data_IF_561625595954
#
_entry.id   IF_561625595954
#
_cell.length_a   1.000
_cell.length_b   1.000
_cell.length_c   1.000
_cell.angle_alpha   90.00
_cell.angle_beta   90.00
_cell.angle_gamma   90.00
#
_symmetry.space_group_name_H-M   'P 1'
#
loop_
_entity.id
_entity.type
_entity.pdbx_description
1 polymer ?
#
# COMPACT_ATOMS: atom_id res chain seq x y z
N UNK A 1 -0.73 1.77 18.71
CA UNK A 1 -0.77 1.82 17.52
C UNK A 1 0.74 2.48 17.33
N UNK A 2 1.45 2.08 16.68
CA UNK A 2 2.70 2.65 16.47
C UNK A 2 2.75 3.42 15.08
N UNK A 3 3.03 4.45 15.24
CA UNK A 3 3.02 5.58 14.72
C UNK A 3 4.09 5.81 13.61
N UNK A 4 3.87 5.83 12.31
CA UNK A 4 4.59 5.90 10.99
C UNK A 4 5.51 6.27 10.87
N UNK A 5 6.97 5.86 11.44
CA UNK A 5 8.13 7.45 11.57
C UNK A 5 8.26 8.05 10.14
N UNK A 6 8.02 8.94 9.98
CA UNK A 6 8.38 9.30 8.62
C UNK A 6 9.80 10.34 8.77
N UNK A 7 10.31 9.58 7.87
CA UNK A 7 11.88 9.81 7.46
C UNK A 7 12.05 10.97 6.81
N UNK A 8 12.14 11.89 7.05
CA UNK A 8 12.76 13.03 6.05
C UNK A 8 14.04 12.91 5.88
N UNK A 9 14.11 12.36 4.48
CA UNK A 9 15.57 12.43 3.90
C UNK A 9 15.16 13.29 2.73
N UNK A 10 16.29 14.16 2.82
CA UNK A 10 16.93 15.74 2.09
C UNK A 10 17.14 15.54 0.57
N UNK A 11 16.86 16.31 0.25
CA UNK A 11 16.78 16.82 -1.71
C UNK A 11 18.37 16.54 -1.92
N UNK A 12 18.02 15.85 -3.21
CA UNK A 12 19.32 15.39 -4.11
C UNK A 12 20.05 14.17 -4.03
N UNK A 13 19.14 13.09 -4.10
CA UNK A 13 19.41 11.62 -4.46
C UNK A 13 17.72 11.13 -4.10
N UNK A 14 17.46 10.57 -5.86
CA UNK A 14 16.13 10.06 -6.13
C UNK A 14 16.64 8.34 -5.85
N UNK A 15 16.34 7.93 -4.25
CA UNK A 15 16.77 7.01 -3.49
C UNK A 15 15.42 6.08 -4.08
N UNK A 16 15.76 5.43 -4.84
CA UNK A 16 14.40 4.33 -5.28
C UNK A 16 14.52 3.40 -4.48
N UNK A 17 13.16 3.00 -3.91
CA UNK A 17 12.93 1.87 -3.04
C UNK A 17 12.22 0.99 -4.03
N UNK A 18 12.77 -0.52 -3.52
CA UNK A 18 11.90 -1.88 -4.10
C UNK A 18 10.49 -2.06 -4.08
N UNK A 19 9.69 -2.29 -4.44
CA UNK A 19 8.21 -2.54 -3.85
C UNK A 19 8.42 -4.34 -3.78
N UNK A 20 7.98 -4.66 -2.88
CA UNK A 20 7.98 -5.97 -2.25
C UNK A 20 6.51 -6.67 -3.10
N UNK A 21 5.83 -6.18 -3.66
CA UNK A 21 4.50 -6.59 -4.12
C UNK A 21 4.82 -6.82 -5.77
N UNK A 22 5.39 -5.66 -6.66
CA UNK A 22 5.98 -6.26 -8.09
C UNK A 22 7.50 -5.97 -8.56
N UNK A 23 7.85 -6.21 -7.16
CA UNK A 23 9.41 -5.82 -7.26
C UNK A 23 10.40 -4.21 -8.46
N UNK A 24 9.39 -3.75 -8.74
CA UNK A 24 9.56 -2.30 -9.32
C UNK A 24 10.31 -1.35 -8.36
N UNK A 25 11.59 -0.78 -8.54
CA UNK A 25 12.11 0.50 -8.10
C UNK A 25 10.87 1.58 -8.50
N UNK A 26 10.66 2.75 -6.87
CA UNK A 26 9.73 3.27 -7.16
C UNK A 26 10.34 4.65 -6.25
N UNK A 27 9.84 5.57 -6.24
CA UNK A 27 10.37 6.77 -5.43
C UNK A 27 9.77 6.52 -4.05
N UNK A 28 8.44 6.05 -3.71
CA UNK A 28 7.96 6.06 -2.73
C UNK A 28 7.38 4.41 -2.70
N UNK A 29 7.99 4.07 -1.21
CA UNK A 29 7.34 2.82 -0.74
C UNK A 29 5.96 3.35 0.66
N UNK A 30 4.94 2.22 0.85
CA UNK A 30 4.60 2.66 2.20
C UNK A 30 4.70 1.51 3.07
N UNK A 31 3.27 0.98 3.52
CA UNK A 31 3.02 0.24 4.51
C UNK A 31 3.61 -1.38 3.73
N UNK A 32 3.92 -2.07 4.46
CA UNK A 32 4.85 -3.40 4.20
C UNK A 32 5.72 -3.34 2.56
N UNK A 33 6.71 -2.12 2.27
CA UNK A 33 7.07 -2.32 1.43
C UNK A 33 6.46 -1.81 -0.15
N UNK A 34 5.30 -1.70 -0.07
CA UNK A 34 4.31 -1.87 -1.30
C UNK A 34 4.12 -0.31 -1.89
N UNK A 35 4.71 -0.11 -3.08
CA UNK A 35 4.16 1.03 -4.17
C UNK A 35 2.77 1.04 -4.06
N UNK A 36 1.80 2.56 -4.20
CA UNK A 36 0.55 2.81 -4.06
C UNK A 36 -0.30 1.92 -5.02
N UNK A 37 0.44 1.66 -5.79
CA UNK A 37 -0.71 1.01 -6.33
C UNK A 37 -0.82 -0.48 -6.35
N UNK A 38 0.03 -1.28 -5.53
CA UNK A 38 0.34 -2.76 -5.12
C UNK A 38 -0.68 -2.28 -3.64
N UNK A 39 -0.39 -1.30 -2.95
CA UNK A 39 -1.20 -1.07 -1.69
C UNK A 39 -2.46 -1.16 -2.04
N UNK A 40 -2.94 0.15 -3.14
CA UNK A 40 -4.55 0.19 -3.32
C UNK A 40 -5.22 -0.94 -3.97
N UNK A 41 -4.33 -2.00 -4.71
CA UNK A 41 -4.90 -3.12 -5.90
C UNK A 41 -5.49 -4.30 -4.24
N UNK A 42 -4.41 -4.07 -2.98
CA UNK A 42 -5.04 -5.09 -1.56
C UNK A 42 -5.90 -4.65 -0.85
N UNK A 43 -6.17 -3.25 -1.19
CA UNK A 43 -7.07 -2.75 -0.51
C UNK A 43 -8.55 -2.40 -0.86
N UNK A 44 -8.83 -2.65 -2.62
CA UNK A 44 -9.82 -2.84 -3.40
C UNK A 44 -10.45 -4.27 -2.78
N UNK A 45 -9.34 -5.41 -3.19
CA UNK A 45 -9.95 -6.67 -2.75
C UNK A 45 -10.58 -7.01 -1.66
N UNK A 46 -9.65 -6.47 -0.48
CA UNK A 46 -10.38 -6.45 0.53
C UNK A 46 -12.24 -5.44 0.86
N UNK A 47 -12.10 -4.43 0.26
CA UNK A 47 -13.41 -3.89 0.16
C UNK A 47 -14.52 -4.54 -0.66
N UNK A 48 -14.24 -5.09 -1.48
CA UNK A 48 -15.22 -6.25 -2.77
C UNK A 48 -15.68 -7.53 -1.88
N UNK A 49 -14.32 -8.01 -0.98
CA UNK A 49 -15.07 -9.22 -0.18
C UNK A 49 -15.83 -8.92 0.93
N UNK A 50 -15.43 -7.61 1.87
CA UNK A 50 -16.49 -6.98 2.64
C UNK A 50 -17.56 -6.40 2.23
N UNK A 51 -18.03 -5.83 0.98
CA UNK A 51 -19.06 -5.44 0.35
C UNK A 51 -19.88 -7.05 0.03
N UNK A 52 -19.24 -8.14 -0.44
CA UNK A 52 -19.77 -9.61 -1.04
C UNK A 52 -20.75 -10.24 0.36
N UNK A 53 -19.74 -9.84 1.25
CA UNK A 53 -20.52 -10.21 2.62
C UNK A 53 -21.58 -9.15 3.70
N UNK A 54 -21.65 -7.91 3.10
CA UNK A 54 -22.64 -7.03 3.58
C UNK A 54 -23.83 -7.52 2.72
N UNK A 55 -23.67 -7.73 1.44
CA UNK A 55 -24.96 -8.17 0.54
C UNK A 55 -25.58 -9.46 0.53
N UNK A 56 -24.51 -10.43 1.26
CA UNK A 56 -24.93 -11.54 1.64
C UNK A 56 -25.56 -12.07 2.78
N UNK A 57 -25.61 -11.33 3.79
CA UNK A 57 -26.03 -11.19 5.20
C UNK A 57 -27.73 -10.13 5.64
N UNK A 58 -27.99 -9.53 4.02
CA UNK A 58 -29.41 -8.50 3.76
C UNK A 58 -30.48 -9.61 3.03
N UNK A 59 -30.39 -10.41 3.31
CA UNK A 59 -31.59 -11.41 3.00
C UNK A 59 -32.31 -12.10 4.50
#
# INVERSE_FOLDING_TARGET
MQILKEKNINKDSTVLCMCAGCGKNVEKVYQNNLCKTCLTGIFKRLVTVIDSVRHTNSI
#
